data_IF_227898164558
#
_entry.id   IF_227898164558
#
_cell.length_a   1.000
_cell.length_b   1.000
_cell.length_c   1.000
_cell.angle_alpha   90.00
_cell.angle_beta   90.00
_cell.angle_gamma   90.00
#
_symmetry.space_group_name_H-M   'P 1'
#
loop_
_entity.id
_entity.type
_entity.pdbx_description
1 polymer ?
#
# COMPACT_ATOMS: atom_id res chain seq x y z
N UNK A 1 -14.98 -5.81 -23.42
CA UNK A 1 -15.24 -4.58 -22.23
C UNK A 1 -13.91 -5.37 -21.57
N UNK A 2 -12.47 -4.16 -20.97
CA UNK A 2 -12.08 -4.93 -19.70
C UNK A 2 -12.05 -5.34 -18.75
N UNK A 3 -11.72 -6.52 -18.39
CA UNK A 3 -12.14 -7.16 -16.87
C UNK A 3 -11.00 -7.04 -15.85
N UNK A 4 -11.36 -6.14 -14.78
CA UNK A 4 -9.89 -5.66 -14.03
C UNK A 4 -9.50 -6.40 -12.78
N UNK A 5 -11.15 -7.35 -11.76
CA UNK A 5 -10.61 -8.27 -10.91
C UNK A 5 -9.86 -7.79 -10.08
N UNK A 6 -9.76 -6.04 -9.37
CA UNK A 6 -9.17 -5.83 -8.36
C UNK A 6 -9.64 -4.74 -7.32
N UNK A 7 -9.01 -4.91 -6.19
CA UNK A 7 -9.74 -4.23 -5.11
C UNK A 7 -9.51 -2.03 -5.51
N UNK A 8 -10.71 -1.62 -4.84
CA UNK A 8 -10.96 -0.39 -5.76
C UNK A 8 -11.03 0.50 -4.23
N UNK A 9 -10.87 1.68 -4.22
CA UNK A 9 -10.87 2.68 -3.04
C UNK A 9 -12.58 2.85 -3.20
N UNK A 10 -13.67 2.90 -2.12
CA UNK A 10 -14.97 2.67 -2.20
C UNK A 10 -15.76 3.86 -2.92
N UNK A 11 -14.79 4.84 -3.22
CA UNK A 11 -15.93 5.84 -3.86
C UNK A 11 -15.79 5.82 -5.44
N UNK A 12 -15.07 4.73 -5.92
CA UNK A 12 -14.25 4.88 -7.11
C UNK A 12 -15.99 4.16 -8.19
N UNK A 13 -16.86 3.11 -7.83
CA UNK A 13 -17.72 2.42 -8.55
C UNK A 13 -18.90 3.66 -8.29
N UNK A 14 -18.37 4.92 -7.61
CA UNK A 14 -19.58 6.21 -7.64
C UNK A 14 -18.96 6.93 -8.69
N UNK A 15 -17.51 7.14 -8.82
CA UNK A 15 -16.83 8.02 -9.75
C UNK A 15 -17.62 7.41 -10.86
N UNK A 16 -16.72 6.24 -11.25
CA UNK A 16 -17.63 5.33 -12.68
C UNK A 16 -18.73 5.69 -12.86
N UNK A 17 -19.83 5.37 -12.26
CA UNK A 17 -21.42 5.82 -12.36
C UNK A 17 -21.42 7.17 -12.55
N UNK A 18 -20.93 8.31 -12.10
CA UNK A 18 -21.26 9.36 -12.12
C UNK A 18 -20.27 10.23 -13.97
N UNK A 19 -19.44 8.91 -14.09
CA UNK A 19 -19.11 9.48 -15.50
C UNK A 19 -19.89 8.72 -16.84
N UNK A 20 -21.16 8.42 -16.87
CA UNK A 20 -21.77 7.86 -17.39
C UNK A 20 -21.68 6.30 -18.02
N UNK A 21 -20.59 5.61 -17.23
CA UNK A 21 -20.14 3.98 -17.27
C UNK A 21 -20.99 3.71 -16.04
N UNK A 22 -21.24 1.86 -16.80
CA UNK A 22 -21.57 1.31 -15.44
C UNK A 22 -20.30 -0.05 -15.55
N UNK A 23 -20.32 -0.42 -14.14
CA UNK A 23 -19.59 -1.39 -13.24
C UNK A 23 -20.09 -2.07 -12.90
N UNK A 24 -19.11 -3.28 -12.35
CA UNK A 24 -20.05 -4.42 -11.56
C UNK A 24 -19.56 -4.37 -10.35
N UNK A 25 -19.75 -4.72 -9.16
CA UNK A 25 -18.94 -5.06 -8.24
C UNK A 25 -19.43 -5.73 -6.94
N UNK A 26 -18.78 -6.15 -6.03
CA UNK A 26 -19.25 -6.81 -5.11
C UNK A 26 -17.89 -6.36 -3.68
N UNK A 27 -18.88 -6.90 -2.21
CA UNK A 27 -17.73 -6.69 -1.31
C UNK A 27 -16.96 -8.29 -0.94
N UNK A 28 -16.14 -8.12 -0.81
CA UNK A 28 -14.81 -9.41 -0.32
C UNK A 28 -15.23 -9.92 1.17
N UNK A 29 -15.56 -11.05 0.98
CA UNK A 29 -14.97 -11.39 2.73
C UNK A 29 -13.71 -10.95 3.43
N UNK A 30 -13.45 -11.00 4.65
CA UNK A 30 -12.35 -11.05 5.24
C UNK A 30 -11.14 -11.63 4.77
N UNK A 31 -11.35 -13.09 4.32
CA UNK A 31 -10.05 -13.16 4.20
C UNK A 31 -9.87 -12.98 2.88
N UNK A 32 -10.35 -13.27 1.53
CA UNK A 32 -10.72 -12.55 0.23
C UNK A 32 -9.72 -11.03 0.48
N UNK A 33 -10.42 -9.95 1.54
CA UNK A 33 -10.17 -8.68 1.39
C UNK A 33 -8.24 -8.76 1.89
N UNK A 34 -8.25 -9.61 3.11
CA UNK A 34 -7.04 -9.55 3.24
C UNK A 34 -5.97 -9.82 2.07
N UNK A 35 -6.45 -10.97 1.54
CA UNK A 35 -5.60 -11.41 0.18
C UNK A 35 -5.04 -10.40 -0.72
N UNK A 36 -6.55 -9.87 -1.34
CA UNK A 36 -6.56 -8.67 -2.23
C UNK A 36 -6.05 -6.73 -1.84
N UNK A 37 -5.89 -6.69 -0.40
CA UNK A 37 -4.89 -5.65 -0.36
C UNK A 37 -3.49 -6.08 -0.09
N UNK A 38 -2.96 -7.26 0.04
CA UNK A 38 -1.81 -7.66 -0.48
C UNK A 38 -1.34 -7.49 -1.82
N UNK A 39 -2.29 -8.04 -2.73
CA UNK A 39 -2.02 -8.08 -4.09
C UNK A 39 -2.12 -6.47 -4.40
N UNK A 40 -3.01 -5.40 -3.58
CA UNK A 40 -3.11 -4.50 -4.08
C UNK A 40 -1.83 -3.48 -3.34
N UNK A 41 -0.94 -3.66 -2.53
CA UNK A 41 0.39 -3.40 -2.28
C UNK A 41 1.37 -3.71 -2.90
N UNK A 42 0.79 -5.03 -3.88
CA UNK A 42 1.94 -5.21 -4.90
C UNK A 42 1.71 -4.15 -5.91
N UNK A 43 0.44 -4.28 -6.36
CA UNK A 43 0.17 -3.08 -7.42
C UNK A 43 0.73 -1.78 -7.61
N UNK A 44 0.03 -1.24 -6.11
CA UNK A 44 1.37 0.10 -5.85
C UNK A 44 2.36 0.50 -5.92
N UNK A 45 3.41 -0.73 -6.05
CA UNK A 45 4.75 -0.86 -5.59
C UNK A 45 5.31 -0.70 -6.98
N UNK A 46 4.21 -1.38 -7.79
CA UNK A 46 5.02 -1.76 -9.19
C UNK A 46 4.44 0.13 -9.68
N UNK A 47 3.71 0.51 -9.89
CA UNK A 47 3.15 1.51 -9.97
C UNK A 47 4.47 2.70 -8.87
N UNK A 48 4.73 2.43 -8.03
CA UNK A 48 5.97 3.55 -7.58
C UNK A 48 6.93 3.30 -8.16
N UNK A 49 7.09 2.14 -8.28
CA UNK A 49 8.44 2.02 -8.90
C UNK A 49 8.82 2.20 -10.95
N UNK A 50 7.82 2.87 -11.21
CA UNK A 50 7.37 2.62 -12.72
C UNK A 50 6.93 3.76 -12.74
N UNK A 51 7.08 4.93 -11.86
CA UNK A 51 6.68 6.23 -12.08
C UNK A 51 7.70 7.28 -12.48
N UNK A 52 7.36 7.90 -13.45
CA UNK A 52 7.80 9.10 -14.44
C UNK A 52 8.46 10.63 -13.90
N UNK A 53 7.93 10.49 -12.89
CA UNK A 53 8.59 11.99 -12.25
C UNK A 53 7.95 11.38 -10.98
N UNK A 54 8.67 12.69 -10.29
CA UNK A 54 8.42 12.67 -8.53
C UNK A 54 7.14 13.10 -7.90
N UNK A 55 6.38 13.79 -8.76
CA UNK A 55 4.87 13.68 -8.03
C UNK A 55 3.86 12.59 -8.60
N UNK A 56 4.15 11.70 -9.38
CA UNK A 56 3.48 10.29 -9.69
C UNK A 56 4.21 9.57 -8.53
N UNK A 57 5.40 9.22 -8.56
CA UNK A 57 6.18 8.67 -7.27
C UNK A 57 5.42 8.96 -5.61
N UNK A 58 5.41 10.46 -5.44
CA UNK A 58 4.35 10.54 -4.42
C UNK A 58 2.50 10.40 -4.06
N UNK A 59 2.04 10.84 -5.50
CA UNK A 59 0.46 9.49 -5.50
C UNK A 59 0.71 8.21 -5.44
N UNK A 60 1.90 7.69 -5.66
CA UNK A 60 1.58 6.15 -5.43
C UNK A 60 2.17 5.53 -4.18
N UNK A 61 2.85 6.81 -3.23
CA UNK A 61 3.42 6.10 -1.95
C UNK A 61 2.34 6.81 -0.92
N UNK A 62 1.07 7.42 -1.37
CA UNK A 62 -0.12 7.69 -0.59
C UNK A 62 -0.95 6.87 -0.86
N UNK A 63 -1.15 5.67 -1.91
CA UNK A 63 -1.89 4.54 -2.36
C UNK A 63 -1.08 3.77 -1.42
N UNK A 64 0.42 3.49 -1.31
CA UNK A 64 0.69 2.58 -0.73
C UNK A 64 0.69 3.02 0.50
N UNK A 65 0.36 3.98 1.30
CA UNK A 65 0.67 4.07 2.82
C UNK A 65 -1.59 3.58 3.22
N UNK A 66 -1.56 4.73 2.30
CA UNK A 66 -3.54 4.09 2.73
C UNK A 66 -3.50 2.06 2.83
N UNK A 67 -2.84 1.53 1.78
CA UNK A 67 -2.88 -0.32 1.76
C UNK A 67 -2.29 -0.65 3.24
N UNK A 68 -0.76 0.17 3.07
CA UNK A 68 -0.49 0.10 4.67
C UNK A 68 -1.29 -0.36 5.94
N UNK A 69 -2.04 0.91 6.10
CA UNK A 69 -3.12 1.11 7.43
C UNK A 69 -4.12 0.32 7.19
N UNK A 70 -5.06 -0.39 6.18
CA UNK A 70 -5.49 -0.75 5.86
C UNK A 70 -4.77 -2.55 6.21
N UNK A 71 -3.78 -3.10 6.11
CA UNK A 71 -3.37 -4.11 5.74
C UNK A 71 -3.01 -4.31 7.60
N UNK A 72 -2.42 -2.97 8.47
CA UNK A 72 -2.31 -3.25 9.94
C UNK A 72 -3.53 -3.39 10.50
N UNK A 73 -4.52 -3.13 10.26
CA UNK A 73 -6.30 -3.00 10.54
C UNK A 73 -6.18 -4.73 10.61
N UNK A 74 -6.45 -5.27 9.59
CA UNK A 74 -6.59 -6.58 9.03
C UNK A 74 -5.43 -7.36 10.31
N UNK A 75 -4.65 -6.84 10.49
CA UNK A 75 -3.42 -7.82 11.19
C UNK A 75 -3.63 -7.33 12.82
N UNK A 76 -4.61 -6.61 13.12
CA UNK A 76 -5.37 -6.53 14.97
C UNK A 76 -4.32 -5.06 15.16
N UNK A 77 -3.85 -4.06 14.37
CA UNK A 77 -3.34 -2.90 14.67
C UNK A 77 -3.71 -1.59 14.34
N UNK A 78 -3.98 -0.80 14.91
CA UNK A 78 -4.63 0.48 14.27
C UNK A 78 -3.29 1.78 13.95
N UNK A 79 -3.37 2.36 12.98
CA UNK A 79 -2.54 2.89 12.48
C UNK A 79 -1.27 4.05 13.81
N UNK A 80 -2.11 4.21 15.14
CA UNK A 80 -1.32 4.56 16.28
C UNK A 80 -0.10 3.47 16.40
N UNK A 81 -0.59 2.18 16.76
CA UNK A 81 0.18 1.13 16.99
C UNK A 81 1.12 1.01 16.32
N UNK A 82 0.83 0.64 14.81
CA UNK A 82 1.96 0.37 13.92
C UNK A 82 3.26 1.70 13.69
N UNK A 83 2.58 3.15 13.48
CA UNK A 83 3.52 4.43 13.99
C UNK A 83 4.48 4.20 15.05
N UNK A 84 3.92 3.49 16.21
CA UNK A 84 4.91 3.40 17.30
C UNK A 84 5.43 2.31 17.72
N UNK A 85 5.33 0.90 16.69
CA UNK A 85 6.69 -0.06 16.06
C UNK A 85 6.89 0.76 15.06
N UNK A 86 6.91 1.36 14.64
CA UNK A 86 7.92 2.02 13.35
C UNK A 86 9.08 2.87 14.16
N UNK A 87 8.64 3.50 15.25
CA UNK A 87 9.42 4.35 15.90
C UNK A 87 9.86 3.63 17.02
N UNK A 88 9.75 2.99 17.92
CA UNK A 88 10.16 1.53 18.89
C UNK A 88 11.54 1.23 17.23
N UNK A 89 11.54 0.70 16.50
CA UNK A 89 12.49 0.07 15.48
C UNK A 89 13.35 1.47 15.08
N UNK A 90 13.04 2.35 15.18
CA UNK A 90 14.02 3.77 14.29
C UNK A 90 14.80 4.09 15.67
N UNK A 91 13.64 3.76 16.81
CA UNK A 91 15.26 4.22 18.09
C UNK A 91 16.46 3.00 18.33
N UNK A 92 15.75 1.91 18.09
CA UNK A 92 16.17 0.93 17.93
C UNK A 92 17.70 0.57 17.29
N UNK A 93 17.27 1.12 15.88
CA UNK A 93 17.99 0.50 14.84
C UNK A 93 18.99 1.77 14.05
N UNK A 94 18.23 2.73 14.07
CA UNK A 94 18.37 3.94 13.38
C UNK A 94 17.01 3.81 11.66
N UNK A 95 17.46 5.20 10.87
CA UNK A 95 16.00 4.83 10.37
C UNK A 95 17.32 5.25 9.15
N UNK A 96 16.58 5.73 7.85
CA UNK A 96 17.20 5.87 6.52
C UNK A 96 17.92 6.93 6.44
N UNK A 97 18.03 7.84 6.97
CA UNK A 97 19.17 9.07 7.38
C UNK A 97 20.15 8.97 6.83
N UNK A 98 20.99 8.86 7.32
CA UNK A 98 22.35 8.22 6.85
C UNK A 98 22.94 7.56 5.67
N UNK A 99 22.16 7.03 4.64
CA UNK A 99 22.38 6.51 3.84
C UNK A 99 23.06 4.99 3.74
N UNK A 100 23.28 4.51 4.81
CA UNK A 100 23.99 3.04 4.69
C UNK A 100 23.69 2.14 3.77
N UNK A 101 24.08 1.41 3.18
CA UNK A 101 24.30 0.08 2.36
C UNK A 101 25.28 -1.05 2.48
N UNK A 102 24.73 -1.69 3.30
CA UNK A 102 25.84 -2.68 3.94
C UNK A 102 25.84 -3.61 1.95
N UNK A 103 27.17 -3.81 1.89
CA UNK A 103 28.00 -4.42 0.85
C UNK A 103 28.85 -5.75 1.07
N UNK A 104 28.98 -5.57 2.12
CA UNK A 104 29.24 -7.37 2.61
C UNK A 104 29.65 -7.51 4.48
N UNK A 105 29.52 -8.63 4.61
CA UNK A 105 30.26 -8.91 5.89
C UNK A 105 31.04 -10.07 6.16
N UNK A 106 32.03 -9.35 6.67
CA UNK A 106 32.83 -10.79 7.12
C UNK A 106 32.80 -11.04 8.28
N UNK A 107 33.38 -12.88 8.79
CA UNK A 107 34.26 -13.08 10.06
C UNK A 107 35.08 -12.53 10.08
N UNK A 108 34.77 -12.31 11.32
CA UNK A 108 36.02 -11.48 12.41
C UNK A 108 37.53 -12.54 12.48
#
# INVERSE_FOLDING_TARGET
MPTYNKLVRDKIPHIITSSGKECRTRILDPEEYKQELRTKLSEESEEYMSAGSDQEALEELADMLEVIRALAEVHGANAAQLDKLRADKAEARGGFQERVYLINVDEA
#
